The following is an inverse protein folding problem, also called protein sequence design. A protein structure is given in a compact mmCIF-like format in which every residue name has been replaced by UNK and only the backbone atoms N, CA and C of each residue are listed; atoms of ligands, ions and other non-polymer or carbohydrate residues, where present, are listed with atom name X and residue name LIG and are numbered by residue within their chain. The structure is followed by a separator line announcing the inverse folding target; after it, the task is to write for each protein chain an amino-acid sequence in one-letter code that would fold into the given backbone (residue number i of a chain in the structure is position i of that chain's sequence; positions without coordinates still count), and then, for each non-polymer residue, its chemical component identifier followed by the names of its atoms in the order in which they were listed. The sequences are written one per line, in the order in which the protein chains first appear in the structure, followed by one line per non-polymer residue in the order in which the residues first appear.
data_IF_714080854991
#
_entry.id   IF_714080854991
#
_cell.length_a   1.000
_cell.length_b   1.000
_cell.length_c   1.000
_cell.angle_alpha   90.00
_cell.angle_beta   90.00
_cell.angle_gamma   90.00
#
_symmetry.space_group_name_H-M   'P 1'
#
loop_
_entity.id
_entity.type
_entity.pdbx_description
1 polymer ?
#
# COMPACT_ATOMS: atom_id res chain seq x y z
N UNK A 1 -49.69 12.67 40.49
CA UNK A 1 -47.83 13.32 39.61
C UNK A 1 -47.09 11.66 39.46
N UNK A 2 -47.15 11.00 38.42
CA UNK A 2 -46.86 10.33 38.07
C UNK A 2 -46.37 9.38 36.93
N UNK A 3 -47.68 10.29 36.23
CA UNK A 3 -47.36 9.33 34.78
C UNK A 3 -46.93 10.03 33.51
N UNK A 4 -46.34 10.70 33.79
CA UNK A 4 -45.49 11.89 32.90
C UNK A 4 -43.91 11.66 33.10
N UNK A 5 -43.58 11.55 34.33
CA UNK A 5 -42.20 10.84 34.57
C UNK A 5 -41.65 9.84 33.66
N UNK A 6 -42.58 8.90 33.77
CA UNK A 6 -42.41 7.29 32.88
C UNK A 6 -42.43 7.40 31.55
N UNK A 7 -43.25 8.34 31.33
CA UNK A 7 -42.97 8.45 29.33
C UNK A 7 -42.11 8.81 29.11
N UNK A 8 -41.77 10.27 30.11
CA UNK A 8 -40.67 10.85 29.37
C UNK A 8 -39.24 9.88 29.13
N UNK A 9 -39.08 8.77 30.80
CA UNK A 9 -37.94 8.30 30.38
C UNK A 9 -37.82 7.10 29.67
N UNK A 10 -39.10 6.99 28.81
CA UNK A 10 -39.14 5.51 28.14
C UNK A 10 -39.34 6.13 26.68
N UNK A 11 -39.44 7.28 26.88
CA UNK A 11 -38.51 8.07 25.05
C UNK A 11 -37.32 8.54 25.17
N UNK A 12 -36.77 8.98 26.27
CA UNK A 12 -35.37 8.92 26.38
C UNK A 12 -34.34 7.96 25.72
N UNK A 13 -34.77 6.32 26.09
CA UNK A 13 -34.43 5.27 26.12
C UNK A 13 -33.94 4.86 24.42
N UNK A 14 -35.77 5.21 23.65
CA UNK A 14 -35.73 4.89 22.31
C UNK A 14 -35.01 5.99 21.34
N UNK A 15 -34.83 7.14 21.78
CA UNK A 15 -33.97 8.16 21.25
C UNK A 15 -32.55 7.42 21.52
N UNK A 16 -32.09 7.35 22.66
CA UNK A 16 -30.54 6.36 22.59
C UNK A 16 -30.35 5.33 22.27
N UNK A 17 -31.62 4.73 21.90
CA UNK A 17 -30.97 3.32 21.13
C UNK A 17 -31.04 3.74 19.71
N UNK A 18 -32.26 4.46 19.31
CA UNK A 18 -32.33 4.87 17.89
C UNK A 18 -31.32 5.86 17.63
N UNK A 19 -30.48 6.86 18.57
CA UNK A 19 -28.96 7.21 18.03
C UNK A 19 -28.35 6.28 17.70
N UNK A 20 -27.41 5.57 18.76
CA UNK A 20 -26.81 4.52 18.98
C UNK A 20 -26.77 3.54 17.52
N UNK A 21 -27.94 3.09 17.47
CA UNK A 21 -27.92 2.17 16.17
C UNK A 21 -27.84 2.83 14.49
N UNK A 22 -28.10 4.55 14.65
CA UNK A 22 -27.89 5.22 13.75
C UNK A 22 -26.64 5.72 13.62
N UNK A 23 -25.75 5.62 14.80
CA UNK A 23 -24.11 5.92 14.68
C UNK A 23 -23.65 4.25 14.32
N UNK A 24 -23.80 2.79 14.77
CA UNK A 24 -23.45 1.99 13.86
C UNK A 24 -23.15 2.00 12.58
N UNK A 25 -24.75 2.13 12.24
CA UNK A 25 -24.52 1.92 10.69
C UNK A 25 -23.81 3.21 10.03
N UNK A 26 -23.64 4.50 10.20
CA UNK A 26 -23.09 5.49 9.69
C UNK A 26 -21.10 4.78 9.85
N UNK A 27 -21.18 5.00 11.09
CA UNK A 27 -19.56 3.92 11.47
C UNK A 27 -19.23 2.43 10.73
N UNK A 28 -19.57 1.70 10.74
CA UNK A 28 -19.25 0.54 9.97
C UNK A 28 -19.44 0.39 8.02
N UNK A 29 -20.47 1.60 7.69
CA UNK A 29 -20.87 1.54 6.22
C UNK A 29 -19.94 2.29 5.68
N UNK A 30 -19.04 3.68 6.09
CA UNK A 30 -17.96 4.61 5.54
C UNK A 30 -17.16 3.75 5.47
N UNK A 31 -16.29 4.10 4.16
CA UNK A 31 -15.26 3.46 3.07
C UNK A 31 -14.17 4.30 3.94
N UNK A 32 -13.71 3.05 4.64
CA UNK A 32 -11.84 2.97 4.90
C UNK A 32 -11.27 3.58 3.88
N UNK A 33 -11.13 4.71 3.54
CA UNK A 33 -10.02 5.66 2.56
C UNK A 33 -8.95 4.75 3.27
N UNK A 34 -8.51 3.82 2.35
CA UNK A 34 -6.80 3.98 2.67
C UNK A 34 -6.44 4.92 1.68
N UNK A 35 -5.82 6.21 2.25
CA UNK A 35 -5.28 7.02 1.63
C UNK A 35 -4.26 6.87 0.30
N UNK A 36 -4.63 5.84 -0.68
CA UNK A 36 -4.01 5.73 -1.21
C UNK A 36 -3.66 7.00 -2.63
N UNK A 37 -2.45 7.28 -3.01
CA UNK A 37 -2.28 7.86 -3.81
C UNK A 37 -1.10 7.73 -5.11
N UNK A 38 -1.89 7.43 -6.37
CA UNK A 38 -0.43 6.99 -6.86
C UNK A 38 0.78 7.93 -7.43
N UNK A 39 1.87 7.32 -7.77
CA UNK A 39 3.07 7.76 -7.55
C UNK A 39 3.66 7.49 -8.79
N UNK A 40 3.80 8.38 -9.94
CA UNK A 40 4.60 7.74 -11.12
C UNK A 40 5.69 7.50 -10.81
N UNK A 41 5.92 5.93 -11.78
CA UNK A 41 6.74 5.08 -12.12
C UNK A 41 7.99 5.37 -13.18
N UNK A 42 8.90 5.39 -12.93
CA UNK A 42 10.44 5.81 -13.67
C UNK A 42 10.12 5.19 -14.96
N UNK A 43 10.58 5.54 -16.11
CA UNK A 43 10.68 5.09 -17.77
C UNK A 43 11.89 5.45 -18.12
N UNK A 44 13.33 6.05 -17.41
CA UNK A 44 14.34 5.71 -17.49
C UNK A 44 14.84 5.35 -16.42
N UNK A 45 16.25 4.15 -16.09
CA UNK A 45 16.87 4.07 -15.20
C UNK A 45 17.76 5.59 -14.80
N UNK A 46 17.99 6.03 -13.40
CA UNK A 46 18.39 7.02 -12.89
C UNK A 46 19.80 6.41 -12.95
N UNK A 47 21.10 6.94 -14.11
CA UNK A 47 22.13 6.59 -14.04
C UNK A 47 23.27 7.25 -13.16
N UNK A 48 22.89 8.22 -12.20
CA UNK A 48 23.85 8.99 -11.36
C UNK A 48 22.99 8.72 -9.46
N UNK A 49 23.92 8.87 -8.64
CA UNK A 49 23.75 8.45 -7.49
C UNK A 49 23.32 9.85 -7.05
N UNK A 50 22.39 9.92 -5.88
CA UNK A 50 21.74 11.27 -5.87
C UNK A 50 22.70 12.26 -5.04
N UNK A 51 22.58 13.44 -5.04
CA UNK A 51 23.81 14.26 -4.49
C UNK A 51 23.34 14.61 -2.86
N UNK A 52 22.11 14.02 -2.79
CA UNK A 52 21.50 14.15 -1.24
C UNK A 52 21.10 12.78 -0.80
N UNK A 53 21.18 12.72 0.39
CA UNK A 53 20.48 11.30 1.39
C UNK A 53 18.99 11.09 0.71
N UNK A 54 18.57 10.37 0.33
CA UNK A 54 17.46 9.70 -0.18
C UNK A 54 16.56 10.22 0.94
N UNK A 55 16.06 10.24 1.56
CA UNK A 55 15.28 10.59 2.58
C UNK A 55 16.04 11.64 4.05
N UNK A 56 16.39 12.55 4.06
CA UNK A 56 16.76 13.43 5.28
C UNK A 56 16.17 13.29 6.32
N UNK A 57 16.70 12.84 7.61
CA UNK A 57 16.07 12.90 8.66
C UNK A 57 15.58 11.46 9.05
N UNK A 58 15.13 10.82 7.85
CA UNK A 58 14.12 9.48 8.00
C UNK A 58 14.94 8.31 8.50
N UNK A 59 14.28 7.50 9.34
CA UNK A 59 14.65 6.03 9.18
C UNK A 59 14.25 5.34 8.71
N UNK A 60 14.37 4.41 7.99
CA UNK A 60 13.95 3.72 6.62
C UNK A 60 13.63 2.24 7.31
N UNK A 61 12.25 1.78 7.37
CA UNK A 61 12.14 -0.17 7.44
C UNK A 61 11.60 -0.22 6.16
N UNK A 62 12.64 -0.63 5.79
CA UNK A 62 12.02 -1.32 4.27
C UNK A 62 11.37 -3.14 4.45
N UNK A 63 10.10 -3.27 4.12
CA UNK A 63 9.68 -4.67 4.23
C UNK A 63 9.53 -5.36 2.29
N UNK A 64 10.41 -6.40 2.05
CA UNK A 64 10.96 -6.96 1.10
C UNK A 64 9.44 -8.36 0.98
N UNK A 65 8.86 -8.41 0.30
CA UNK A 65 8.15 -9.56 -0.46
C UNK A 65 8.29 -10.06 -1.87
N UNK A 66 8.56 -11.18 -2.32
CA UNK A 66 8.79 -11.65 -3.25
C UNK A 66 7.89 -12.92 -3.44
N UNK A 67 6.14 -13.24 -4.05
CA UNK A 67 5.87 -13.88 -4.37
C UNK A 67 5.53 -14.34 -5.78
N UNK A 68 5.11 -15.35 -5.79
CA UNK A 68 4.10 -15.92 -6.97
C UNK A 68 2.83 -15.32 -6.96
N UNK A 69 1.95 -14.52 -7.46
CA UNK A 69 0.58 -14.08 -7.38
C UNK A 69 -0.52 -14.28 -9.10
N UNK A 70 -1.24 -13.74 -8.97
CA UNK A 70 -1.95 -14.06 -9.67
C UNK A 70 -2.32 -12.74 -9.98
N UNK A 71 -2.10 -11.60 -11.87
CA UNK A 71 -1.99 -10.71 -11.55
C UNK A 71 -2.59 -10.68 -12.93
N UNK A 72 -3.44 -9.06 -13.45
CA UNK A 72 -3.63 -8.94 -14.60
C UNK A 72 -2.95 -7.91 -15.30
N UNK A 73 -1.52 -7.61 -15.25
CA UNK A 73 -0.86 -6.63 -15.64
C UNK A 73 -0.41 -6.80 -17.30
N UNK A 74 -0.66 -8.03 -16.99
CA UNK A 74 -0.06 -8.51 -19.08
C UNK A 74 -1.49 -8.91 -19.72
N UNK A 75 -1.68 -9.68 -18.90
CA UNK A 75 -3.03 -10.61 -19.67
C UNK A 75 -4.65 -10.46 -18.90
N UNK A 76 -5.50 -10.40 -19.77
CA UNK A 76 -7.12 -11.17 -19.09
C UNK A 76 -7.38 -11.82 -20.15
N UNK A 77 -7.77 -13.37 -19.46
CA UNK A 77 -7.39 -13.58 -17.55
C UNK A 77 -6.38 -13.23 -17.22
N UNK A 78 -6.60 -12.96 -16.09
CA UNK A 78 -4.98 -12.93 -14.91
C UNK A 78 -3.93 -14.26 -15.15
N UNK A 79 -2.74 -14.32 -15.13
CA UNK A 79 -1.89 -15.51 -15.05
C UNK A 79 -0.86 -15.28 -13.88
N UNK A 80 -0.37 -16.14 -13.88
CA UNK A 80 0.91 -16.57 -12.77
C UNK A 80 1.61 -15.38 -12.76
N UNK A 81 2.34 -14.32 -12.21
CA UNK A 81 3.52 -13.48 -12.22
C UNK A 81 4.21 -13.71 -10.85
N UNK A 82 5.43 -13.39 -11.39
CA UNK A 82 6.49 -12.69 -10.11
C UNK A 82 6.34 -11.39 -9.45
N UNK A 83 6.36 -11.26 -8.19
CA UNK A 83 5.94 -9.95 -7.95
C UNK A 83 6.91 -9.76 -6.93
N UNK A 84 7.59 -8.38 -7.06
CA UNK A 84 8.48 -8.04 -5.82
C UNK A 84 7.63 -6.64 -5.26
N UNK A 85 7.16 -6.68 -3.89
CA UNK A 85 6.74 -5.44 -3.36
C UNK A 85 7.97 -5.21 -2.18
N UNK A 86 7.81 -3.68 -2.51
CA UNK A 86 8.65 -3.26 -1.37
C UNK A 86 7.98 -2.06 -0.49
N UNK A 87 7.73 -2.23 0.35
CA UNK A 87 6.94 -1.56 1.51
C UNK A 87 8.35 -0.61 2.46
N UNK A 88 7.98 0.83 2.12
CA UNK A 88 8.95 1.41 2.89
C UNK A 88 7.82 2.14 4.26
N UNK A 89 8.45 2.06 5.25
CA UNK A 89 7.46 2.90 6.37
C UNK A 89 8.80 3.92 7.22
N UNK A 90 8.31 4.95 7.42
CA UNK A 90 9.12 6.23 7.98
C UNK A 90 9.39 5.75 9.60
N UNK A 91 10.51 5.57 9.83
CA UNK A 91 10.14 5.09 11.30
C UNK A 91 10.56 3.93 11.71
N UNK A 92 10.20 3.08 12.72
CA UNK A 92 9.67 1.82 13.42
C UNK A 92 8.27 1.63 13.44
N UNK A 93 7.83 1.15 13.18
CA UNK A 93 6.60 0.94 12.90
C UNK A 93 5.81 1.96 12.10
N UNK A 94 6.16 2.87 11.18
CA UNK A 94 5.72 3.86 10.66
C UNK A 94 5.38 5.06 11.35
N UNK A 95 6.29 5.31 12.37
CA UNK A 95 6.26 6.53 13.44
C UNK A 95 6.53 8.16 12.59
N UNK A 96 6.96 7.85 11.36
CA UNK A 96 7.59 8.98 10.20
C UNK A 96 6.62 9.06 9.28
N UNK A 97 6.34 10.02 8.58
CA UNK A 97 5.63 10.17 7.58
C UNK A 97 6.06 10.38 6.14
N UNK A 98 5.99 9.35 5.04
CA UNK A 98 6.72 9.52 3.84
C UNK A 98 5.97 10.01 3.31
N UNK A 99 6.84 11.86 2.33
CA UNK A 99 5.45 12.21 1.49
C UNK A 99 5.66 11.65 0.54
N UNK A 100 4.58 12.27 -0.36
CA UNK A 100 4.45 11.83 -1.85
C UNK A 100 5.92 12.33 -2.77
N UNK A 101 6.74 13.42 -2.17
CA UNK A 101 8.02 13.81 -3.00
C UNK A 101 9.08 13.23 -2.91
N UNK A 102 8.90 11.81 -0.99
CA UNK A 102 9.80 11.24 -0.99
C UNK A 102 9.59 10.09 -1.18
N UNK A 103 8.30 9.45 -1.65
CA UNK A 103 7.34 8.31 -2.57
C UNK A 103 8.81 8.20 -3.77
N UNK A 104 8.64 9.58 -4.27
CA UNK A 104 8.80 9.94 -5.45
C UNK A 104 10.53 9.57 -5.64
N UNK A 105 10.82 10.21 -5.05
CA UNK A 105 12.49 9.88 -4.09
C UNK A 105 13.17 8.24 -4.40
N UNK A 106 12.19 7.91 -3.90
CA UNK A 106 12.44 5.85 -3.24
C UNK A 106 11.73 5.49 -4.91
N UNK A 107 11.05 5.36 -5.16
CA UNK A 107 10.60 4.68 -6.33
C UNK A 107 11.50 5.06 -7.52
N UNK A 108 12.20 5.83 -7.90
CA UNK A 108 13.47 6.60 -8.95
C UNK A 108 14.67 5.66 -8.25
N UNK A 109 14.74 5.40 -7.32
CA UNK A 109 15.82 5.01 -6.93
C UNK A 109 15.98 3.32 -6.55
N UNK A 110 14.79 2.83 -6.75
CA UNK A 110 14.51 1.17 -6.68
C UNK A 110 14.22 0.72 -8.26
N UNK A 111 13.21 1.32 -8.45
CA UNK A 111 12.57 0.95 -9.90
C UNK A 111 13.38 1.19 -10.71
N UNK A 112 13.90 0.67 -11.55
CA UNK A 112 15.26 0.81 -12.35
C UNK A 112 15.46 -0.12 -13.73
N UNK A 113 14.18 -0.62 -13.67
CA UNK A 113 13.82 -1.50 -15.08
C UNK A 113 13.04 -1.04 -15.88
N UNK A 114 13.19 -0.94 -17.25
CA UNK A 114 12.38 -0.93 -18.40
C UNK A 114 12.46 -2.48 -19.51
N UNK A 115 10.73 -2.84 -19.83
CA UNK A 115 10.57 -3.90 -20.81
C UNK A 115 9.47 -4.41 -20.79
N UNK A 116 9.10 -4.77 -22.23
CA UNK A 116 7.74 -5.49 -22.40
C UNK A 116 7.16 -6.42 -21.43
N UNK A 117 8.14 -7.28 -20.69
CA UNK A 117 7.70 -7.68 -19.36
C UNK A 117 7.95 -7.79 -17.65
N UNK A 118 7.94 -6.41 -18.38
CA UNK A 118 8.49 -5.59 -16.76
C UNK A 118 7.67 -4.55 -16.42
N UNK A 119 6.59 -4.98 -14.92
CA UNK A 119 5.57 -3.52 -15.13
C UNK A 119 5.39 -3.05 -13.77
N UNK A 120 5.59 -1.98 -13.24
CA UNK A 120 5.60 -1.55 -11.96
C UNK A 120 4.56 -0.49 -11.86
N UNK A 121 4.31 -0.69 -10.09
CA UNK A 121 3.18 0.28 -9.79
C UNK A 121 3.42 0.63 -8.30
N UNK A 122 3.48 2.05 -8.23
CA UNK A 122 4.28 3.12 -7.22
C UNK A 122 3.27 4.07 -6.54
N UNK A 123 2.81 3.99 -5.22
CA UNK A 123 1.30 4.76 -4.22
C UNK A 123 2.10 4.40 -3.00
N UNK A 124 1.78 5.97 -2.24
CA UNK A 124 1.70 6.25 -1.04
C UNK A 124 0.34 5.29 0.00
N UNK A 125 0.69 4.62 0.56
CA UNK A 125 -0.58 4.25 1.42
C UNK A 125 -0.61 4.61 2.61
N UNK A 126 -1.85 5.60 3.25
CA UNK A 126 -1.21 6.01 4.78
C UNK A 126 -0.08 6.71 4.75
N UNK A 127 0.95 6.48 5.60
CA UNK A 127 2.39 7.36 5.98
C UNK A 127 3.38 6.24 5.21
N UNK A 128 3.25 5.17 4.45
CA UNK A 128 4.15 4.21 3.75
C UNK A 128 3.85 4.93 2.01
N UNK A 129 5.01 4.11 1.42
CA UNK A 129 5.12 3.95 0.11
C UNK A 129 5.19 2.83 -0.50
N UNK A 130 5.01 2.44 -0.87
CA UNK A 130 4.50 0.71 -1.75
C UNK A 130 5.39 1.09 -3.45
N UNK A 131 6.14 0.01 -3.57
CA UNK A 131 6.45 0.22 -4.55
C UNK A 131 6.32 -1.86 -5.22
N UNK A 132 5.53 -2.15 -6.52
CA UNK A 132 5.41 -2.96 -7.12
C UNK A 132 6.12 -3.43 -8.21
N UNK A 133 6.55 -4.76 -8.32
CA UNK A 133 7.53 -4.76 -9.75
C UNK A 133 7.16 -6.17 -10.18
N UNK A 134 6.15 -6.42 -11.15
CA UNK A 134 5.80 -7.26 -11.79
C UNK A 134 6.56 -8.10 -12.83
N UNK A 135 7.24 -9.15 -12.50
CA UNK A 135 8.26 -9.93 -13.73
C UNK A 135 7.36 -11.03 -14.47
N UNK A 136 6.98 -10.61 -15.39
CA UNK A 136 6.09 -11.81 -16.22
C UNK A 136 7.39 -12.34 -17.24
N UNK A 137 6.73 -13.55 -18.48
CA UNK A 137 7.86 -13.88 -19.60
C UNK A 137 9.26 -14.18 -19.07
N UNK A 138 9.62 -12.92 -20.32
CA UNK A 138 11.39 -13.29 -20.22
C UNK A 138 12.35 -12.52 -18.73
N UNK A 139 11.59 -11.79 -18.47
CA UNK A 139 11.98 -11.08 -17.21
C UNK A 139 11.64 -11.85 -16.26
N UNK A 140 10.94 -12.59 -15.88
CA UNK A 140 10.49 -13.41 -14.77
C UNK A 140 12.40 -14.75 -14.58
N UNK A 141 12.80 -14.09 -15.69
CA UNK A 141 14.53 -14.94 -15.41
C UNK A 141 15.37 -14.40 -14.36
N UNK A 142 14.80 -13.58 -13.81
CA UNK A 142 15.70 -12.61 -12.89
C UNK A 142 15.81 -13.35 -11.38
N UNK A 143 14.25 -14.32 -11.47
CA UNK A 143 14.34 -15.22 -10.47
C UNK A 143 14.68 -16.86 -10.15
N UNK A 144 15.06 -17.13 -11.64
CA UNK A 144 15.76 -18.30 -11.51
C UNK A 144 17.13 -18.83 -10.84
N UNK A 145 17.54 -18.42 -9.99
CA UNK A 145 18.26 -18.70 -9.20
C UNK A 145 18.25 -18.36 -8.18
N UNK A 146 16.93 -17.69 -7.36
CA UNK A 146 16.33 -17.69 -5.95
C UNK A 146 16.10 -19.26 -5.94
N UNK A 147 14.98 -20.49 -7.19
CA UNK A 147 14.65 -21.15 -7.05
C UNK A 147 15.35 -22.63 -6.99
N UNK A 148 16.46 -22.29 -7.75
CA UNK A 148 17.47 -23.55 -8.02
C UNK A 148 18.41 -23.43 -6.29
N UNK A 149 18.48 -22.38 -5.42
CA UNK A 149 19.06 -22.79 -4.76
C UNK A 149 18.53 -23.26 -3.38
N UNK A 150 17.09 -23.31 -3.46
CA UNK A 150 16.10 -23.55 -2.21
C UNK A 150 16.32 -24.81 -1.98
N UNK A 151 16.59 -25.81 -2.81
CA UNK A 151 16.71 -27.69 -2.34
C UNK A 151 17.92 -27.58 -1.02
N UNK A 152 17.11 -27.66 0.20
CA UNK A 152 17.76 -28.16 1.64
C UNK A 152 16.66 -28.79 2.41
#
# INVERSE_FOLDING_TARGET
MGASTRLRGRMARWVACASAALCALVGAGGPAWANNRPVPTPTASVSQAPDTPLLPGHVITIWVLIDMTISNVRTDPAEDVFNMELTFNGGWGGSQVITDEECQGLVNTFLSGTGPDFFTHAQTVGDACQLDAYYTGDAAHAFYSVDEGGHT
#
